data_IF_759458655139
#
_entry.id   IF_759458655139
#
_cell.length_a   1.000
_cell.length_b   1.000
_cell.length_c   1.000
_cell.angle_alpha   90.00
_cell.angle_beta   90.00
_cell.angle_gamma   90.00
#
_symmetry.space_group_name_H-M   'P 1'
#
loop_
_entity.id
_entity.type
_entity.pdbx_description
1 polymer ?
#
# COMPACT_ATOMS: atom_id res chain seq x y z
N UNK A 1 -17.64 17.88 7.24
CA UNK A 1 -16.36 18.59 5.94
C UNK A 1 -17.09 19.54 5.22
N UNK A 2 -16.73 20.39 4.90
CA UNK A 2 -17.47 21.18 3.77
C UNK A 2 -17.27 20.22 2.70
N UNK A 3 -18.39 20.70 1.38
CA UNK A 3 -18.45 19.89 0.00
C UNK A 3 -17.56 20.05 -1.32
N UNK A 4 -16.99 21.39 -0.71
CA UNK A 4 -15.87 21.70 -2.08
C UNK A 4 -14.92 21.14 -1.38
N UNK A 5 -14.45 21.05 -0.38
CA UNK A 5 -13.15 20.12 -0.27
C UNK A 5 -13.62 18.48 -0.16
N UNK A 6 -14.24 18.36 0.10
CA UNK A 6 -15.13 16.92 -0.05
C UNK A 6 -15.36 16.33 -1.43
N UNK A 7 -15.63 17.27 -2.51
CA UNK A 7 -15.22 17.24 -3.25
C UNK A 7 -14.05 16.55 -4.31
N UNK A 8 -13.17 17.48 -4.15
CA UNK A 8 -11.84 18.24 -4.61
C UNK A 8 -11.28 16.60 -3.86
N UNK A 9 -11.35 16.28 -2.62
CA UNK A 9 -10.87 14.59 -2.30
C UNK A 9 -11.95 13.46 -3.05
N UNK A 10 -12.65 13.82 -3.39
CA UNK A 10 -13.33 12.84 -3.84
C UNK A 10 -12.42 12.92 -5.19
N UNK A 11 -12.25 13.50 -6.61
CA UNK A 11 -11.78 13.45 -7.19
C UNK A 11 -10.33 12.96 -7.07
N UNK A 12 -9.75 13.67 -6.19
CA UNK A 12 -8.12 13.37 -6.28
C UNK A 12 -8.22 11.59 -5.73
N UNK A 13 -8.99 11.38 -4.44
CA UNK A 13 -9.08 9.77 -4.41
C UNK A 13 -9.46 8.94 -5.58
N UNK A 14 -10.53 9.46 -5.77
CA UNK A 14 -10.85 8.38 -7.14
C UNK A 14 -9.66 7.67 -7.99
N UNK A 15 -9.30 9.04 -8.63
CA UNK A 15 -7.77 8.99 -9.63
C UNK A 15 -6.92 7.62 -8.38
N UNK A 16 -6.77 8.32 -7.55
CA UNK A 16 -5.76 7.53 -6.62
C UNK A 16 -5.97 6.42 -6.59
N UNK A 17 -7.54 6.38 -5.89
CA UNK A 17 -8.24 4.78 -5.80
C UNK A 17 -8.03 3.86 -7.11
N UNK A 18 -8.45 4.02 -8.63
CA UNK A 18 -8.51 3.57 -9.64
C UNK A 18 -6.83 3.28 -9.84
N UNK A 19 -6.13 3.58 -9.64
CA UNK A 19 -4.84 3.67 -10.02
C UNK A 19 -4.24 2.66 -8.73
N UNK A 20 -4.68 2.92 -8.06
CA UNK A 20 -4.45 1.83 -6.52
C UNK A 20 -4.80 0.60 -6.93
N UNK A 21 -5.84 0.46 -7.33
CA UNK A 21 -6.26 -0.81 -7.57
C UNK A 21 -5.82 -1.57 -8.45
N UNK A 22 -4.53 -1.19 -8.96
CA UNK A 22 -3.86 -2.33 -9.90
C UNK A 22 -2.88 -2.71 -9.02
N UNK A 23 -2.55 -2.46 -7.57
CA UNK A 23 -1.91 -2.58 -6.31
C UNK A 23 -2.75 -3.57 -5.57
N UNK A 24 -4.07 -2.66 -5.26
CA UNK A 24 -4.82 -3.04 -3.85
C UNK A 24 -5.91 -3.67 -4.29
N UNK A 25 -6.79 -5.01 -4.44
CA UNK A 25 -7.85 -5.26 -5.33
C UNK A 25 -8.87 -5.33 -4.14
N UNK A 26 -10.43 -5.33 -4.06
CA UNK A 26 -11.29 -5.72 -3.72
C UNK A 26 -11.21 -6.91 -2.65
N UNK A 27 -10.59 -7.72 -3.80
CA UNK A 27 -10.85 -9.43 -3.46
C UNK A 27 -9.72 -9.65 -2.30
N UNK A 28 -8.87 -8.63 -1.91
CA UNK A 28 -7.68 -8.80 -1.29
C UNK A 28 -8.48 -8.75 0.19
N UNK A 29 -9.61 -7.89 0.52
CA UNK A 29 -9.49 -7.66 1.85
C UNK A 29 -9.37 -7.14 2.64
N UNK A 30 -8.52 -6.27 2.34
CA UNK A 30 -7.55 -5.97 3.35
C UNK A 30 -8.79 -4.44 4.26
N UNK A 31 -8.27 -4.70 5.86
CA UNK A 31 -9.57 -3.91 6.71
C UNK A 31 -8.96 -2.41 6.68
N UNK A 32 -9.50 -2.07 7.02
CA UNK A 32 -8.77 -0.12 7.36
C UNK A 32 -7.98 -0.38 8.94
N UNK A 33 -6.77 0.68 8.70
CA UNK A 33 -5.96 0.69 9.81
C UNK A 33 -6.40 0.92 10.74
N UNK A 34 -7.67 1.68 10.83
CA UNK A 34 -8.10 1.65 12.04
C UNK A 34 -8.68 0.37 13.24
N UNK A 35 -7.83 -0.02 14.44
CA UNK A 35 -7.63 -0.77 15.38
C UNK A 35 -6.38 -1.85 14.60
N UNK A 36 -5.58 -1.46 14.20
CA UNK A 36 -5.05 -2.50 13.70
C UNK A 36 -3.68 -2.80 14.79
N UNK A 37 -3.95 -3.20 15.90
CA UNK A 37 -3.25 -2.96 17.02
C UNK A 37 -2.43 -4.57 17.17
N UNK A 38 -3.19 -5.82 16.31
CA UNK A 38 -3.13 -6.79 16.01
C UNK A 38 -1.74 -7.14 16.36
N UNK A 39 -0.80 -8.12 17.59
CA UNK A 39 0.51 -8.00 17.39
C UNK A 39 1.09 -8.57 16.51
N UNK A 40 0.59 -9.39 15.28
CA UNK A 40 1.51 -9.72 14.19
C UNK A 40 0.15 -9.74 13.06
N UNK A 41 -0.39 -8.82 12.74
CA UNK A 41 -1.13 -8.68 11.15
C UNK A 41 -0.82 -9.78 9.84
N UNK A 42 -1.18 -10.10 9.65
CA UNK A 42 -1.30 -10.77 8.22
C UNK A 42 -0.92 -9.19 6.63
N UNK A 43 0.15 -9.55 6.36
CA UNK A 43 0.18 -8.89 5.18
C UNK A 43 -0.19 -9.76 3.94
N UNK A 44 -1.11 -9.21 3.23
CA UNK A 44 -1.92 -9.84 2.09
C UNK A 44 -1.48 -9.25 0.33
N UNK A 45 -0.60 -8.47 0.60
CA UNK A 45 -0.10 -7.41 -0.76
C UNK A 45 1.07 -6.75 -0.63
N UNK A 46 2.37 -7.53 -1.55
CA UNK A 46 3.54 -7.29 -1.75
C UNK A 46 3.44 -6.53 -2.91
N UNK A 47 4.45 -5.03 -2.84
CA UNK A 47 4.63 -4.60 -3.81
C UNK A 47 6.11 -4.45 -3.91
N UNK A 48 6.65 -4.01 -5.33
CA UNK A 48 8.26 -3.73 -4.84
C UNK A 48 8.73 -2.50 -5.90
N UNK A 49 9.81 -2.11 -6.14
CA UNK A 49 10.36 -1.22 -7.24
C UNK A 49 11.09 -2.38 -7.76
N UNK A 50 11.17 -2.58 -9.01
CA UNK A 50 11.55 -3.59 -9.91
C UNK A 50 12.60 -2.64 -10.30
N UNK A 51 13.77 -1.68 -10.32
CA UNK A 51 14.70 -1.09 -10.25
C UNK A 51 15.44 -1.05 -9.35
N UNK A 52 15.05 -1.05 -8.10
CA UNK A 52 15.85 -0.99 -6.48
C UNK A 52 14.90 -1.90 -5.78
N UNK A 53 15.40 -1.94 -4.67
CA UNK A 53 15.39 -2.82 -3.49
C UNK A 53 14.24 -2.42 -2.46
N UNK A 54 13.49 -1.60 -2.73
CA UNK A 54 12.76 -0.97 -1.88
C UNK A 54 11.09 -2.45 -2.11
N UNK A 55 10.81 -2.25 -0.68
CA UNK A 55 9.26 -3.38 -1.07
C UNK A 55 8.40 -2.80 0.20
N UNK A 56 6.95 -3.48 -0.28
CA UNK A 56 5.95 -3.24 0.95
C UNK A 56 5.39 -4.24 0.97
N UNK A 57 4.33 -4.04 2.63
CA UNK A 57 3.71 -5.37 2.25
C UNK A 57 2.97 -4.94 3.50
N UNK A 58 1.51 -5.06 2.78
CA UNK A 58 0.50 -4.26 3.12
C UNK A 58 -0.93 -4.72 3.71
N UNK A 59 -0.77 -4.43 5.13
CA UNK A 59 -1.94 -5.36 6.33
C UNK A 59 -3.59 -4.64 5.94
N UNK A 60 -3.58 -3.65 6.20
CA UNK A 60 -4.12 -2.69 6.07
C UNK A 60 -4.31 -1.50 5.14
N UNK A 61 -5.25 -1.05 4.65
CA UNK A 61 -5.88 0.08 3.50
C UNK A 61 -6.99 0.82 3.87
N UNK A 62 -7.24 2.20 3.95
CA UNK A 62 -8.27 2.97 3.82
C UNK A 62 -8.03 3.59 2.97
N UNK A 63 -9.42 3.43 1.53
CA UNK A 63 -9.44 3.93 0.47
C UNK A 63 -9.89 5.47 0.73
N UNK A 64 -10.06 5.80 1.64
CA UNK A 64 -10.59 7.25 1.94
C UNK A 64 -9.95 7.94 2.27
N UNK A 65 -8.92 8.22 2.31
CA UNK A 65 -7.44 8.31 3.02
C UNK A 65 -6.47 8.15 2.12
N UNK A 66 -6.44 6.99 1.13
CA UNK A 66 -5.49 6.81 0.80
C UNK A 66 -4.15 5.74 1.58
N UNK A 67 -4.44 6.17 2.62
CA UNK A 67 -3.50 5.63 3.81
C UNK A 67 -3.72 3.74 3.88
N UNK A 68 -2.32 2.98 3.50
CA UNK A 68 -2.30 1.35 3.79
C UNK A 68 -1.25 1.91 5.49
N UNK A 69 -1.35 0.16 5.47
CA UNK A 69 -0.53 0.13 6.55
C UNK A 69 0.05 -1.19 6.66
N UNK A 70 1.06 -1.38 7.18
CA UNK A 70 1.73 -2.51 6.90
C UNK A 70 3.27 -2.71 7.26
N UNK A 71 4.25 -3.02 6.46
CA UNK A 71 5.95 -2.88 6.55
C UNK A 71 6.22 -2.16 5.54
N UNK A 72 7.43 -1.31 5.26
CA UNK A 72 8.23 -1.21 4.46
C UNK A 72 9.96 -1.41 4.69
N UNK A 73 10.44 -1.69 2.93
CA UNK A 73 11.97 -1.57 3.32
C UNK A 73 12.31 -1.23 2.24
N UNK A 74 13.38 -0.02 2.37
CA UNK A 74 13.66 0.93 1.73
C UNK A 74 15.46 0.84 2.07
N UNK A 75 15.43 0.96 3.12
CA UNK A 75 16.76 1.22 3.62
C UNK A 75 17.08 0.38 4.83
N UNK A 76 15.81 0.04 5.78
CA UNK A 76 15.24 -0.75 6.47
C UNK A 76 13.99 -1.40 6.94
N UNK A 77 13.48 -2.24 7.27
CA UNK A 77 12.60 -2.53 7.76
C UNK A 77 11.53 -2.24 8.93
N UNK A 78 11.02 -1.51 8.23
CA UNK A 78 9.80 -0.45 9.40
C UNK A 78 8.73 -1.28 9.07
N UNK A 79 7.80 -0.50 10.22
CA UNK A 79 6.06 -0.75 10.47
C UNK A 79 5.57 0.56 10.29
N UNK A 80 4.40 0.64 9.58
CA UNK A 80 3.64 1.93 9.60
C UNK A 80 3.08 2.40 8.96
N UNK A 81 2.67 3.52 8.70
CA UNK A 81 1.68 4.16 7.55
C UNK A 81 2.32 4.34 6.28
N UNK A 82 1.71 3.55 4.99
CA UNK A 82 1.88 4.15 3.77
C UNK A 82 1.25 4.87 2.97
N UNK A 83 1.92 5.67 2.39
CA UNK A 83 0.60 6.95 1.58
C UNK A 83 0.30 6.14 0.11
N UNK A 84 -0.27 5.38 -0.52
CA UNK A 84 -0.39 4.75 -1.52
C UNK A 84 -0.98 5.57 -2.89
N UNK A 85 -0.58 7.06 -2.50
CA UNK A 85 -0.49 7.44 -3.69
C UNK A 85 0.64 8.37 -3.87
N UNK A 86 1.44 8.25 -3.37
CA UNK A 86 2.77 8.06 -3.70
C UNK A 86 3.36 6.96 -4.28
N UNK A 87 3.05 5.66 -3.55
CA UNK A 87 3.24 4.64 -4.67
C UNK A 87 2.81 4.47 -6.23
N UNK A 88 1.32 4.94 -5.95
CA UNK A 88 0.99 5.08 -7.60
C UNK A 88 2.02 6.09 -8.29
N UNK A 89 2.24 7.18 -7.77
CA UNK A 89 2.81 7.50 -8.84
C UNK A 89 4.36 7.98 -9.10
N UNK A 90 4.83 6.71 -8.22
CA UNK A 90 6.31 6.89 -8.24
C UNK A 90 6.91 5.96 -9.85
N UNK A 91 7.95 6.55 -10.23
CA UNK A 91 8.34 6.03 -11.42
C UNK A 91 10.30 5.92 -11.38
N UNK A 92 10.30 4.84 -10.87
CA UNK A 92 11.58 4.18 -10.81
C UNK A 92 12.21 4.55 -12.58
N UNK A 93 13.93 3.78 -12.58
CA UNK A 93 14.97 3.69 -13.49
C UNK A 93 13.90 2.91 -14.79
N UNK A 94 14.54 3.42 -15.88
CA UNK A 94 13.74 3.93 -17.51
C UNK A 94 12.29 4.08 -17.08
N UNK A 95 11.69 4.67 -16.31
CA UNK A 95 10.26 4.99 -15.91
C UNK A 95 9.30 3.89 -15.64
N UNK A 96 10.25 2.61 -14.78
CA UNK A 96 9.26 1.84 -13.90
C UNK A 96 8.25 2.05 -13.10
N UNK A 97 6.84 1.20 -13.19
CA UNK A 97 6.11 1.54 -12.12
C UNK A 97 6.52 0.73 -10.87
N UNK A 98 5.78 1.14 -9.96
CA UNK A 98 6.02 -0.21 -8.87
C UNK A 98 5.18 -1.37 -9.06
N UNK A 99 5.18 -2.43 -8.98
CA UNK A 99 5.38 -3.32 -9.07
C UNK A 99 4.28 -4.30 -8.05
N UNK A 100 3.18 -5.36 -8.43
CA UNK A 100 2.31 -6.12 -7.10
C UNK A 100 3.34 -7.21 -7.57
N UNK A 101 3.90 -8.22 -6.22
CA UNK A 101 4.37 -9.42 -6.66
C UNK A 101 2.83 -10.85 -6.79
N UNK A 102 2.92 -10.87 -7.39
CA UNK A 102 1.59 -11.71 -7.91
C UNK A 102 1.39 -13.12 -7.42
N UNK A 103 2.75 -13.40 -7.16
CA UNK A 103 3.58 -14.87 -6.80
C UNK A 103 3.97 -14.64 -4.97
N UNK A 104 3.33 -14.12 -4.25
CA UNK A 104 3.98 -13.43 -2.77
C UNK A 104 2.65 -14.42 -2.57
N UNK A 105 2.79 -14.92 -1.24
CA UNK A 105 1.50 -15.54 -0.35
C UNK A 105 1.54 -14.52 0.70
N UNK A 106 0.39 -14.46 1.25
CA UNK A 106 0.27 -13.35 2.46
C UNK A 106 0.57 -14.44 3.88
N UNK A 107 1.13 -13.78 4.52
CA UNK A 107 2.10 -14.04 5.73
C UNK A 107 2.09 -12.85 6.75
N UNK A 108 2.23 -13.39 7.80
CA UNK A 108 2.22 -12.00 9.10
C UNK A 108 3.52 -11.41 8.83
N UNK A 109 3.28 -10.13 9.28
CA UNK A 109 4.27 -9.15 9.39
C UNK A 109 5.75 -9.42 9.82
N UNK A 110 5.82 -9.89 10.69
CA UNK A 110 7.16 -10.82 11.55
C UNK A 110 7.80 -11.24 10.64
N UNK A 111 6.80 -12.46 9.15
CA UNK A 111 7.63 -13.32 8.11
C UNK A 111 7.69 -12.46 7.41
N UNK A 112 7.63 -11.11 6.97
CA UNK A 112 7.66 -10.74 5.55
C UNK A 112 9.18 -9.90 5.24
N UNK A 113 10.19 -9.81 6.20
CA UNK A 113 11.72 -8.92 6.04
C UNK A 113 12.09 -10.19 5.07
N UNK A 114 13.03 -9.68 3.78
CA UNK A 114 13.62 -10.52 3.35
C UNK A 114 12.41 -11.18 2.20
N UNK A 115 11.55 -11.47 2.57
CA UNK A 115 10.39 -12.50 1.83
C UNK A 115 10.04 -11.90 0.10
#
# INVERSE_FOLDING_TARGET
MSTLKSTFQQLSLTKSSKAAYSYIRESDKLPTPDGMYEHDPVAKVKLFNPTGAASWYLAAYDPETGIAWGAAFIHEFEIGDIYMPELVEFRGLFGLPIERDLHWSPRPLSQCEGS
#
